data_IF_610811083613
#
_entry.id   IF_610811083613
#
_cell.length_a   1.000
_cell.length_b   1.000
_cell.length_c   1.000
_cell.angle_alpha   90.00
_cell.angle_beta   90.00
_cell.angle_gamma   90.00
#
_symmetry.space_group_name_H-M   'P 1'
#
loop_
_entity.id
_entity.type
_entity.pdbx_description
1 polymer ?
#
# COMPACT_ATOMS: atom_id res chain seq x y z
N UNK A 1 -19.52 37.05 -71.41
CA UNK A 1 -20.65 38.02 -71.89
C UNK A 1 -19.27 39.07 -73.30
N UNK A 2 -19.81 38.76 -74.57
CA UNK A 2 -18.52 39.80 -75.32
C UNK A 2 -19.51 41.01 -75.99
N UNK A 3 -19.20 42.49 -75.86
CA UNK A 3 -19.99 43.21 -77.06
C UNK A 3 -18.77 44.08 -77.90
N UNK A 4 -19.25 43.47 -78.77
CA UNK A 4 -19.14 44.67 -80.30
C UNK A 4 -19.09 46.14 -80.27
N UNK A 5 -17.88 46.69 -80.78
CA UNK A 5 -18.24 47.89 -81.15
C UNK A 5 -17.77 48.13 -82.84
N UNK A 6 -18.47 48.36 -83.90
CA UNK A 6 -18.19 48.72 -84.90
C UNK A 6 -17.79 50.04 -85.72
N UNK A 7 -17.34 50.21 -86.57
CA UNK A 7 -17.17 51.78 -87.74
C UNK A 7 -16.29 52.04 -88.47
N UNK A 8 -16.08 51.26 -90.21
CA UNK A 8 -17.03 51.67 -90.97
C UNK A 8 -16.11 52.56 -91.66
N UNK A 9 -15.65 52.64 -93.08
CA UNK A 9 -15.31 53.92 -93.57
C UNK A 9 -13.78 53.57 -94.70
N UNK A 10 -13.82 52.63 -95.90
CA UNK A 10 -14.61 53.25 -97.15
C UNK A 10 -13.22 54.28 -98.21
N UNK A 11 -12.76 53.37 -99.06
CA UNK A 11 -12.18 53.88 -100.57
C UNK A 11 -12.03 55.14 -100.74
N UNK A 12 -10.55 54.93 -102.17
CA UNK A 12 -10.84 55.05 -103.48
C UNK A 12 -9.26 56.39 -103.68
N UNK A 13 -8.30 56.30 -104.59
CA UNK A 13 -8.77 55.52 -105.60
C UNK A 13 -7.62 56.82 -106.28
N UNK A 14 -6.91 56.03 -107.39
CA UNK A 14 -5.91 55.88 -108.52
C UNK A 14 -5.63 57.88 -109.01
N UNK A 15 -4.60 58.42 -109.02
CA UNK A 15 -3.87 58.92 -110.35
C UNK A 15 -4.15 59.80 -110.66
N UNK A 16 -3.07 60.83 -110.93
CA UNK A 16 -2.54 61.50 -112.34
C UNK A 16 -1.29 62.14 -112.30
N UNK A 17 -0.80 62.09 -113.47
CA UNK A 17 0.54 62.68 -113.82
C UNK A 17 0.31 64.49 -114.20
N UNK A 18 2.17 64.85 -113.45
CA UNK A 18 2.71 65.38 -114.32
C UNK A 18 2.96 66.96 -114.05
N UNK A 19 4.63 66.95 -113.68
CA UNK A 19 5.22 67.65 -114.62
C UNK A 19 6.58 68.41 -114.23
N UNK A 20 7.38 68.17 -115.57
CA UNK A 20 8.61 68.29 -115.01
C UNK A 20 9.33 69.82 -114.75
N UNK A 21 10.08 70.08 -113.72
CA UNK A 21 10.35 71.64 -112.97
C UNK A 21 12.08 71.41 -112.13
N UNK A 22 12.96 71.79 -113.04
CA UNK A 22 14.54 71.69 -112.63
C UNK A 22 14.35 72.90 -111.23
N UNK A 23 14.60 72.21 -110.51
CA UNK A 23 15.68 72.64 -109.09
C UNK A 23 16.43 71.63 -107.75
N UNK A 24 17.51 71.15 -108.77
CA UNK A 24 18.22 70.04 -108.19
C UNK A 24 19.70 70.45 -107.11
N UNK A 25 19.64 71.65 -106.67
CA UNK A 25 20.18 72.08 -105.62
C UNK A 25 19.87 71.85 -104.13
N UNK A 26 19.53 73.48 -104.05
CA UNK A 26 18.49 73.75 -102.53
C UNK A 26 17.36 72.02 -102.49
N UNK A 27 16.59 71.54 -103.28
CA UNK A 27 16.09 70.19 -102.83
C UNK A 27 16.58 69.34 -102.14
N UNK A 28 17.84 69.02 -102.63
CA UNK A 28 18.88 67.97 -101.89
C UNK A 28 19.51 68.95 -100.88
N UNK A 29 20.27 69.89 -100.52
CA UNK A 29 20.05 69.94 -99.08
C UNK A 29 18.98 69.83 -98.49
N UNK A 30 17.83 70.51 -98.69
CA UNK A 30 15.93 70.39 -98.17
C UNK A 30 16.25 68.96 -97.70
N UNK A 31 15.77 68.30 -98.88
CA UNK A 31 15.90 66.43 -98.49
C UNK A 31 17.29 66.26 -97.68
N UNK A 32 17.82 66.54 -97.63
CA UNK A 32 19.10 66.23 -96.77
C UNK A 32 18.82 66.89 -95.43
N UNK A 33 18.80 67.87 -94.81
CA UNK A 33 17.94 68.11 -93.74
C UNK A 33 16.52 67.47 -93.32
N UNK A 34 15.38 67.26 -94.12
CA UNK A 34 14.56 66.80 -94.21
C UNK A 34 14.87 65.40 -93.13
N UNK A 35 16.13 64.72 -94.29
CA UNK A 35 16.30 63.11 -93.81
C UNK A 35 16.95 62.88 -92.58
N UNK A 36 17.89 64.09 -92.18
CA UNK A 36 18.71 64.26 -91.01
C UNK A 36 17.09 64.61 -89.67
N UNK A 37 16.66 65.28 -89.88
CA UNK A 37 15.55 65.62 -89.09
C UNK A 37 14.69 64.26 -88.73
N UNK A 38 14.22 63.78 -89.70
CA UNK A 38 13.35 62.45 -89.53
C UNK A 38 14.45 61.41 -88.87
N UNK A 39 15.78 61.54 -88.92
CA UNK A 39 16.33 60.66 -88.58
C UNK A 39 16.85 60.96 -87.11
N UNK A 40 16.70 62.08 -86.68
CA UNK A 40 16.64 62.44 -84.84
C UNK A 40 15.73 62.24 -84.81
N UNK A 41 14.21 62.31 -85.60
CA UNK A 41 12.66 62.35 -85.02
C UNK A 41 12.89 60.47 -84.83
N UNK A 42 13.24 60.13 -85.37
CA UNK A 42 13.11 58.37 -85.17
C UNK A 42 14.43 57.86 -84.17
N UNK A 43 15.42 58.33 -83.84
CA UNK A 43 16.21 58.06 -82.96
C UNK A 43 15.51 59.08 -81.30
N UNK A 44 15.04 59.74 -81.58
CA UNK A 44 14.25 60.42 -79.92
C UNK A 44 13.04 58.93 -79.87
N UNK A 45 12.67 58.89 -80.94
CA UNK A 45 11.45 57.93 -80.67
C UNK A 45 12.44 56.66 -80.48
N UNK A 46 13.21 55.99 -80.26
CA UNK A 46 13.89 54.86 -80.37
C UNK A 46 14.35 54.67 -78.67
N UNK A 47 15.04 56.31 -78.22
CA UNK A 47 15.37 56.01 -77.13
C UNK A 47 14.29 56.35 -76.24
N UNK A 48 12.89 56.86 -76.66
CA UNK A 48 11.66 57.40 -75.57
C UNK A 48 11.45 55.63 -75.81
N UNK A 49 11.37 54.83 -76.46
CA UNK A 49 11.05 53.48 -76.58
C UNK A 49 11.89 52.53 -75.81
N UNK A 50 13.15 52.77 -75.90
CA UNK A 50 14.21 52.01 -75.13
C UNK A 50 14.06 52.19 -73.68
N UNK A 51 13.87 53.76 -72.97
CA UNK A 51 13.22 54.13 -71.64
C UNK A 51 12.61 53.65 -71.15
N UNK A 52 11.16 53.34 -71.91
CA UNK A 52 10.18 52.47 -72.02
C UNK A 52 10.28 51.48 -71.61
N UNK A 53 11.38 50.78 -72.26
CA UNK A 53 11.35 49.10 -72.36
C UNK A 53 12.50 48.95 -70.99
N UNK A 54 13.48 49.69 -70.76
CA UNK A 54 13.90 49.52 -69.33
C UNK A 54 13.14 49.65 -68.31
N UNK A 55 12.16 51.00 -67.99
CA UNK A 55 11.26 50.73 -67.09
C UNK A 55 10.31 49.72 -67.01
N UNK A 56 9.72 49.02 -68.08
CA UNK A 56 9.08 48.01 -67.80
C UNK A 56 9.97 46.46 -67.43
N UNK A 57 11.00 46.61 -67.80
CA UNK A 57 12.05 45.53 -67.40
C UNK A 57 12.28 45.68 -65.89
N UNK A 58 12.64 47.14 -65.49
CA UNK A 58 13.00 47.31 -64.11
C UNK A 58 11.73 46.92 -63.13
N UNK A 59 10.51 47.32 -63.65
CA UNK A 59 9.29 47.14 -62.71
C UNK A 59 9.00 45.25 -63.12
N UNK A 60 9.09 44.63 -64.05
CA UNK A 60 8.72 43.47 -64.04
C UNK A 60 10.08 42.30 -62.95
N UNK A 61 11.05 42.90 -62.75
CA UNK A 61 11.90 42.32 -61.98
C UNK A 61 11.96 42.74 -60.52
N UNK A 62 11.75 43.86 -60.39
CA UNK A 62 10.59 44.34 -58.76
C UNK A 62 9.99 43.09 -58.35
N UNK A 63 8.84 43.32 -59.73
CA UNK A 63 7.12 42.43 -59.19
C UNK A 63 8.02 40.64 -59.10
N UNK A 64 8.69 40.09 -60.07
CA UNK A 64 9.36 38.97 -59.87
C UNK A 64 10.48 38.60 -58.35
N UNK A 65 10.76 39.86 -58.16
CA UNK A 65 11.67 39.36 -56.91
C UNK A 65 10.52 39.61 -55.59
N UNK A 66 9.84 40.72 -55.66
CA UNK A 66 8.65 40.78 -54.62
C UNK A 66 7.59 39.75 -54.73
N UNK A 67 7.19 38.86 -56.01
CA UNK A 67 6.69 37.13 -55.85
C UNK A 67 7.79 36.34 -55.24
N UNK A 68 9.58 36.52 -55.32
CA UNK A 68 9.79 35.28 -54.90
C UNK A 68 9.85 35.57 -52.95
N UNK A 69 10.42 36.36 -53.08
CA UNK A 69 10.14 36.80 -51.33
C UNK A 69 8.77 36.45 -50.64
N UNK A 70 7.95 36.89 -51.49
CA UNK A 70 6.15 36.31 -51.27
C UNK A 70 5.95 34.88 -50.72
N UNK A 71 6.26 34.54 -51.84
CA UNK A 71 6.69 32.79 -51.55
C UNK A 71 7.19 32.50 -50.56
N UNK A 72 8.24 32.63 -50.69
CA UNK A 72 9.53 32.35 -49.02
C UNK A 72 9.31 32.86 -48.15
N UNK A 73 8.32 33.49 -47.83
CA UNK A 73 7.26 33.71 -46.83
C UNK A 73 6.09 33.14 -46.58
N UNK A 74 5.72 32.80 -47.44
CA UNK A 74 4.72 31.61 -47.84
C UNK A 74 5.38 29.99 -47.23
N UNK A 75 6.05 29.94 -47.56
CA UNK A 75 7.26 28.53 -47.22
C UNK A 75 7.86 28.27 -46.00
N UNK A 76 7.75 29.64 -45.42
CA UNK A 76 8.60 29.63 -43.67
C UNK A 76 7.25 29.75 -43.27
N UNK A 77 6.37 30.23 -43.19
CA UNK A 77 5.07 30.37 -42.45
C UNK A 77 4.34 29.30 -42.42
N UNK A 78 4.69 28.04 -43.52
CA UNK A 78 4.02 26.93 -43.51
C UNK A 78 4.89 26.07 -42.66
N UNK A 79 5.85 26.49 -43.06
CA UNK A 79 6.59 25.56 -41.96
C UNK A 79 6.30 25.81 -40.76
N UNK A 80 6.61 26.71 -40.00
CA UNK A 80 6.09 27.51 -38.85
C UNK A 80 4.80 26.76 -38.06
N UNK A 81 3.67 26.77 -38.95
CA UNK A 81 2.28 26.52 -39.15
C UNK A 81 2.67 24.98 -38.80
N UNK A 82 3.26 23.99 -39.73
CA UNK A 82 3.38 22.86 -39.59
C UNK A 82 4.15 22.18 -38.22
N UNK A 83 5.09 22.61 -37.76
CA UNK A 83 5.82 22.52 -36.37
C UNK A 83 5.22 22.89 -35.16
N UNK A 84 4.35 23.89 -35.13
CA UNK A 84 3.15 24.47 -33.87
C UNK A 84 2.39 23.30 -34.02
N UNK A 85 2.03 22.99 -35.26
CA UNK A 85 0.28 21.74 -35.88
C UNK A 85 0.84 20.67 -35.13
N UNK A 86 2.23 19.82 -35.28
CA UNK A 86 2.92 18.66 -34.96
C UNK A 86 3.31 18.67 -33.62
N UNK A 87 3.56 19.67 -33.05
CA UNK A 87 4.20 19.94 -31.34
C UNK A 87 3.00 19.94 -30.82
N UNK A 88 1.39 20.48 -31.40
CA UNK A 88 -0.20 20.49 -30.51
C UNK A 88 -0.50 18.88 -30.52
N UNK A 89 -0.46 18.44 -31.61
CA UNK A 89 -0.89 16.76 -32.37
C UNK A 89 -0.21 15.82 -31.23
N UNK A 90 1.31 16.02 -31.17
CA UNK A 90 2.31 15.84 -30.02
C UNK A 90 1.53 15.62 -28.60
N UNK A 91 1.63 16.84 -28.22
CA UNK A 91 0.74 17.08 -26.84
C UNK A 91 -0.51 16.33 -26.72
N UNK A 92 -1.11 16.52 -27.22
CA UNK A 92 -2.92 16.19 -27.22
C UNK A 92 -2.82 14.21 -27.55
N UNK A 93 -1.67 13.47 -28.03
CA UNK A 93 -1.46 12.45 -28.27
C UNK A 93 -1.22 11.65 -26.82
N UNK A 94 0.12 12.67 -26.03
CA UNK A 94 0.54 12.53 -25.03
C UNK A 94 -0.76 12.56 -23.68
N UNK A 95 -1.23 13.66 -23.90
CA UNK A 95 -2.54 13.88 -22.73
C UNK A 95 -4.08 12.45 -22.84
N UNK A 96 -3.60 12.35 -24.41
CA UNK A 96 -5.02 11.31 -24.28
C UNK A 96 -4.42 9.91 -23.77
N UNK A 97 -3.12 9.62 -24.11
CA UNK A 97 -2.32 8.77 -23.49
C UNK A 97 -2.65 8.78 -22.03
N UNK A 98 -2.44 9.49 -21.13
CA UNK A 98 -2.78 9.84 -20.05
C UNK A 98 -4.03 9.38 -19.53
N UNK A 99 -4.58 10.25 -19.94
CA UNK A 99 -6.39 10.06 -19.77
C UNK A 99 -6.53 8.67 -19.60
N UNK A 100 -6.62 7.76 -21.20
CA UNK A 100 -6.45 6.30 -20.48
C UNK A 100 -5.93 5.65 -19.57
N UNK A 101 -4.82 6.14 -19.28
CA UNK A 101 -3.93 5.29 -18.46
C UNK A 101 -4.19 5.78 -17.18
N UNK A 102 -4.84 7.24 -16.74
CA UNK A 102 -5.66 7.39 -15.27
C UNK A 102 -6.92 6.79 -15.69
N UNK A 103 -7.49 6.69 -16.89
CA UNK A 103 -9.33 5.66 -16.64
C UNK A 103 -8.96 4.23 -16.77
N UNK A 104 -7.80 3.50 -16.96
CA UNK A 104 -7.39 2.33 -16.77
C UNK A 104 -7.16 2.35 -14.57
N UNK A 105 -6.25 2.94 -14.17
CA UNK A 105 -5.74 3.10 -13.23
C UNK A 105 -7.56 3.01 -12.02
N UNK A 106 -8.26 4.69 -12.70
CA UNK A 106 -9.51 4.53 -11.62
C UNK A 106 -10.16 3.03 -11.96
N UNK A 107 -10.43 2.24 -13.06
CA UNK A 107 -11.26 1.33 -13.47
C UNK A 107 -10.69 0.20 -12.35
N UNK A 108 -9.07 -0.21 -12.67
CA UNK A 108 -9.09 -1.35 -11.51
C UNK A 108 -8.82 -0.92 -9.63
N UNK A 109 -8.95 0.57 -9.61
CA UNK A 109 -8.97 0.71 -8.13
C UNK A 109 -10.28 0.48 -7.87
N UNK A 110 -11.55 0.71 -8.15
CA UNK A 110 -12.74 0.79 -8.16
C UNK A 110 -12.92 -0.98 -8.21
N UNK A 111 -12.61 -1.71 -8.84
CA UNK A 111 -12.71 -2.95 -8.95
C UNK A 111 -12.47 -3.63 -7.90
N UNK A 112 -10.79 -2.90 -7.19
CA UNK A 112 -10.36 -2.90 -6.02
C UNK A 112 -11.06 -2.91 -5.07
N UNK A 113 -11.46 -2.25 -4.74
CA UNK A 113 -11.85 -1.53 -3.81
C UNK A 113 -13.19 -2.40 -3.40
N UNK A 114 -14.17 -2.90 -4.49
CA UNK A 114 -15.43 -3.45 -4.49
C UNK A 114 -14.90 -4.76 -3.98
N UNK A 115 -14.20 -5.45 -4.42
CA UNK A 115 -13.65 -6.99 -3.82
C UNK A 115 -13.05 -6.97 -2.35
N UNK A 116 -12.32 -5.77 -2.10
CA UNK A 116 -12.18 -5.35 -0.37
C UNK A 116 -13.23 -5.48 0.05
N UNK A 117 -14.13 -4.95 0.01
CA UNK A 117 -15.47 -4.58 0.38
C UNK A 117 -16.28 -5.56 0.63
N UNK A 118 -17.03 -6.61 -0.82
CA UNK A 118 -17.45 -7.35 -0.66
C UNK A 118 -16.62 -8.89 0.38
N UNK A 119 -14.72 -8.27 0.62
CA UNK A 119 -14.41 -9.32 1.35
C UNK A 119 -14.25 -8.81 3.08
N UNK A 120 -14.44 -8.04 2.76
CA UNK A 120 -14.88 -7.21 4.57
C UNK A 120 -16.42 -7.47 5.19
N UNK A 121 -17.80 -7.35 4.03
CA UNK A 121 -18.95 -8.00 4.73
C UNK A 121 -18.92 -9.46 4.42
N UNK A 122 -18.66 -9.80 3.90
CA UNK A 122 -18.34 -11.50 4.11
C UNK A 122 -17.33 -11.92 5.68
N UNK A 123 -16.80 -11.58 5.92
CA UNK A 123 -16.19 -11.77 7.06
C UNK A 123 -16.49 -11.35 8.42
N UNK A 124 -17.53 -9.81 8.26
CA UNK A 124 -18.24 -9.55 9.58
C UNK A 124 -19.54 -10.30 9.57
N UNK A 125 -19.78 -10.99 8.20
CA UNK A 125 -21.24 -11.78 8.06
C UNK A 125 -20.78 -13.03 8.60
N UNK A 126 -19.52 -13.59 8.66
CA UNK A 126 -19.28 -15.15 8.97
C UNK A 126 -18.84 -14.74 10.47
N UNK A 127 -18.60 -13.29 11.20
CA UNK A 127 -18.57 -13.58 12.70
C UNK A 127 -19.44 -13.05 13.40
N UNK A 128 -20.47 -12.47 12.68
CA UNK A 128 -21.86 -12.27 13.01
C UNK A 128 -22.50 -13.59 13.22
N UNK A 129 -22.58 -14.40 12.22
CA UNK A 129 -22.94 -16.06 12.53
C UNK A 129 -22.83 -16.65 13.55
N UNK A 130 -21.49 -16.58 13.59
CA UNK A 130 -20.86 -17.22 14.62
C UNK A 130 -21.15 -16.73 15.90
N UNK A 131 -21.31 -15.77 15.99
CA UNK A 131 -21.58 -14.93 17.74
C UNK A 131 -23.27 -15.26 17.69
N UNK A 132 -23.75 -14.99 16.46
CA UNK A 132 -25.09 -15.70 16.44
C UNK A 132 -25.41 -17.16 17.18
N UNK A 133 -24.85 -17.76 16.53
CA UNK A 133 -24.83 -19.57 17.09
C UNK A 133 -24.26 -19.63 18.61
N UNK A 134 -22.89 -18.57 18.45
CA UNK A 134 -22.89 -19.02 20.03
C UNK A 134 -23.91 -18.87 21.13
N UNK A 135 -24.65 -17.41 20.75
CA UNK A 135 -25.28 -17.08 21.71
C UNK A 135 -26.75 -17.72 21.55
N UNK A 136 -27.33 -18.56 20.46
CA UNK A 136 -28.49 -19.67 20.40
C UNK A 136 -27.75 -20.55 21.15
N UNK A 137 -26.64 -21.09 21.53
CA UNK A 137 -26.13 -22.23 21.96
C UNK A 137 -26.41 -21.77 23.74
N UNK A 138 -25.97 -20.65 23.85
CA UNK A 138 -26.10 -20.14 25.34
C UNK A 138 -27.54 -20.23 25.83
N UNK A 139 -28.35 -19.55 25.26
CA UNK A 139 -29.51 -19.27 25.14
C UNK A 139 -30.26 -20.77 25.34
N UNK A 140 -30.17 -21.46 25.05
CA UNK A 140 -29.89 -23.21 25.08
C UNK A 140 -30.15 -23.96 26.11
N UNK A 141 -28.29 -23.28 26.41
CA UNK A 141 -28.12 -24.33 27.93
C UNK A 141 -29.03 -23.30 28.97
N UNK A 142 -28.90 -22.24 28.96
CA UNK A 142 -29.69 -21.31 29.98
C UNK A 142 -31.15 -22.05 30.18
N UNK A 143 -32.29 -22.07 29.00
CA UNK A 143 -33.58 -22.90 29.08
C UNK A 143 -33.28 -24.34 30.00
N UNK A 144 -32.30 -24.99 29.76
CA UNK A 144 -32.21 -26.37 30.66
C UNK A 144 -31.81 -25.93 32.02
N UNK A 145 -30.72 -25.21 31.90
CA UNK A 145 -30.46 -24.97 33.23
C UNK A 145 -31.85 -24.18 34.43
N UNK A 146 -32.61 -23.29 33.55
CA UNK A 146 -33.72 -22.84 34.35
C UNK A 146 -35.24 -23.72 34.53
N UNK A 147 -35.22 -25.11 33.73
CA UNK A 147 -35.91 -26.06 33.45
C UNK A 147 -35.27 -26.94 35.02
N UNK A 148 -34.03 -27.33 34.86
CA UNK A 148 -33.82 -28.30 36.42
C UNK A 148 -33.92 -27.25 37.31
N UNK A 149 -33.79 -26.19 37.56
CA UNK A 149 -33.83 -25.27 38.86
C UNK A 149 -35.10 -25.01 39.16
N UNK A 150 -36.33 -25.10 38.08
CA UNK A 150 -37.70 -25.40 38.45
C UNK A 150 -38.12 -26.63 39.10
N UNK A 151 -37.10 -27.67 38.74
CA UNK A 151 -37.69 -29.16 39.19
C UNK A 151 -37.06 -29.24 40.25
N UNK A 152 -35.89 -28.41 40.88
CA UNK A 152 -35.33 -28.51 42.04
C UNK A 152 -36.45 -27.65 42.70
N UNK A 153 -36.45 -26.49 42.90
CA UNK A 153 -37.55 -26.12 43.43
C UNK A 153 -38.87 -26.71 43.68
N UNK A 154 -39.64 -27.47 42.80
CA UNK A 154 -40.92 -28.31 42.77
C UNK A 154 -40.35 -29.36 44.15
N UNK A 155 -39.36 -30.22 43.78
CA UNK A 155 -38.98 -31.15 44.28
C UNK A 155 -38.45 -30.79 45.71
N UNK A 156 -38.17 -29.90 46.06
CA UNK A 156 -37.60 -28.95 47.83
C UNK A 156 -38.95 -28.68 48.18
N UNK A 157 -40.10 -28.04 47.78
CA UNK A 157 -41.63 -27.77 47.98
C UNK A 157 -41.71 -29.28 48.82
N UNK A 158 -42.20 -30.35 47.55
CA UNK A 158 -42.84 -31.69 47.86
C UNK A 158 -42.00 -32.02 49.10
N UNK A 159 -40.54 -32.21 48.83
CA UNK A 159 -40.00 -32.51 50.42
C UNK A 159 -40.04 -32.13 51.61
N UNK A 160 -40.38 -30.48 52.12
CA UNK A 160 -41.09 -29.94 52.98
C UNK A 160 -42.59 -30.11 53.17
N UNK A 161 -43.39 -30.33 52.07
CA UNK A 161 -44.64 -31.01 52.51
C UNK A 161 -44.35 -32.58 53.13
N UNK A 162 -43.88 -33.66 52.46
CA UNK A 162 -43.52 -34.74 53.07
C UNK A 162 -43.18 -34.93 54.40
N UNK A 163 -42.17 -34.26 54.99
CA UNK A 163 -41.47 -34.12 55.88
C UNK A 163 -42.94 -33.54 57.04
N UNK A 164 -43.26 -32.26 56.42
CA UNK A 164 -45.02 -32.34 57.36
C UNK A 164 -46.14 -32.90 57.89
N UNK A 165 -46.24 -33.86 56.31
CA UNK A 165 -46.83 -34.74 56.81
C UNK A 165 -46.08 -36.40 57.57
N UNK A 166 -44.91 -36.08 57.73
CA UNK A 166 -44.44 -37.21 58.24
C UNK A 166 -44.15 -37.30 59.91
N UNK A 167 -44.04 -36.03 60.13
CA UNK A 167 -44.08 -35.36 61.57
C UNK A 167 -45.38 -35.75 62.05
N UNK A 168 -46.73 -34.81 61.32
CA UNK A 168 -47.87 -34.98 61.58
C UNK A 168 -48.73 -36.59 62.02
N UNK A 169 -47.76 -37.77 60.94
CA UNK A 169 -48.23 -38.98 61.37
C UNK A 169 -47.60 -39.34 62.70
N UNK A 170 -46.38 -38.97 63.01
CA UNK A 170 -45.93 -39.16 64.63
C UNK A 170 -45.98 -38.69 65.62
N UNK A 171 -46.82 -37.65 65.32
CA UNK A 171 -47.72 -36.77 66.34
C UNK A 171 -49.11 -38.38 66.81
N UNK A 172 -49.63 -37.94 65.59
CA UNK A 172 -51.01 -38.58 65.72
C UNK A 172 -50.60 -40.32 66.30
N UNK A 173 -49.29 -40.91 65.78
CA UNK A 173 -49.02 -42.10 66.38
C UNK A 173 -48.77 -42.25 68.19
N UNK A 174 -47.99 -41.01 68.30
CA UNK A 174 -47.55 -40.76 69.89
C UNK A 174 -48.59 -40.77 70.55
N UNK A 175 -50.05 -39.89 70.03
CA UNK A 175 -50.97 -39.48 70.99
C UNK A 175 -52.04 -41.11 70.78
N UNK A 176 -51.83 -41.75 70.08
CA UNK A 176 -52.66 -42.78 69.52
C UNK A 176 -52.09 -43.92 70.63
N UNK A 177 -50.81 -44.28 70.73
CA UNK A 177 -50.21 -44.99 71.16
C UNK A 177 -50.45 -44.89 72.87
N UNK A 178 -50.12 -43.20 73.47
CA UNK A 178 -51.06 -42.91 74.94
C UNK A 178 -51.94 -43.00 74.96
N UNK A 179 -53.11 -42.81 74.25
CA UNK A 179 -54.73 -43.09 73.97
C UNK A 179 -54.78 -44.86 74.16
N UNK A 180 -54.26 -45.39 73.72
CA UNK A 180 -53.87 -46.87 73.93
C UNK A 180 -53.31 -47.89 75.53
N UNK A 181 -52.69 -47.01 75.86
CA UNK A 181 -51.72 -47.17 76.95
C UNK A 181 -52.59 -46.68 78.18
N UNK A 182 -53.46 -45.48 78.06
CA UNK A 182 -54.45 -45.06 78.92
C UNK A 182 -55.64 -46.41 79.21
N UNK A 183 -56.12 -46.40 77.61
CA UNK A 183 -57.05 -47.85 77.36
C UNK A 183 -56.90 -49.02 78.67
N UNK A 184 -55.45 -49.47 78.37
CA UNK A 184 -54.89 -50.59 78.90
C UNK A 184 -54.77 -50.54 80.62
N UNK A 185 -54.47 -49.25 81.16
CA UNK A 185 -53.95 -49.37 82.10
C UNK A 185 -55.45 -48.98 82.81
N UNK A 186 -56.60 -48.47 82.44
CA UNK A 186 -57.91 -48.63 82.69
C UNK A 186 -58.80 -50.48 82.98
N UNK A 187 -58.28 -51.03 81.46
CA UNK A 187 -59.01 -52.13 81.61
C UNK A 187 -57.64 -53.17 82.87
N UNK A 188 -56.67 -52.83 83.21
CA UNK A 188 -55.66 -53.69 84.04
C UNK A 188 -55.98 -53.20 85.45
N UNK A 189 -56.82 -52.11 85.70
CA UNK A 189 -57.03 -51.49 86.91
C UNK A 189 -58.78 -52.35 87.33
N UNK A 190 -59.40 -51.89 85.98
CA UNK A 190 -60.55 -53.29 86.02
C UNK A 190 -60.92 -54.81 87.05
N UNK A 191 -59.64 -55.16 86.25
CA UNK A 191 -59.41 -56.54 85.82
C UNK A 191 -58.93 -56.96 87.43
N UNK A 192 -57.97 -56.37 87.89
CA UNK A 192 -57.39 -56.26 89.30
C UNK A 192 -57.95 -56.06 90.11
N UNK A 193 -59.32 -54.94 89.90
CA UNK A 193 -60.43 -55.48 90.99
C UNK A 193 -61.31 -56.53 90.82
N UNK A 194 -61.69 -56.76 89.76
CA UNK A 194 -62.09 -58.16 89.99
C UNK A 194 -61.83 -59.41 90.42
N UNK A 195 -60.16 -59.41 89.51
CA UNK A 195 -59.46 -60.64 90.61
C UNK A 195 -59.14 -60.53 91.91
N UNK A 196 -59.26 -59.80 92.32
CA UNK A 196 -59.03 -59.36 93.86
C UNK A 196 -60.93 -59.45 94.52
N UNK A 197 -61.48 -59.61 93.49
CA UNK A 197 -62.95 -60.03 94.42
C UNK A 197 -62.71 -61.46 93.94
N UNK A 198 -62.64 -62.40 93.05
CA UNK A 198 -62.81 -63.75 92.46
C UNK A 198 -62.05 -64.20 93.73
N UNK A 199 -60.54 -63.33 94.03
CA UNK A 199 -59.27 -64.13 94.82
C UNK A 199 -59.87 -64.10 96.73
N UNK A 200 -60.65 -63.13 96.53
CA UNK A 200 -61.34 -63.37 97.81
C UNK A 200 -62.27 -64.57 97.83
N UNK A 201 -63.10 -64.85 97.17
CA UNK A 201 -64.48 -66.04 96.80
C UNK A 201 -63.40 -67.11 96.81
N UNK A 202 -62.26 -66.92 96.06
CA UNK A 202 -61.15 -68.80 95.74
C UNK A 202 -60.90 -69.30 97.27
N UNK A 203 -60.58 -67.67 98.06
CA UNK A 203 -59.62 -68.30 98.83
C UNK A 203 -60.39 -68.93 99.96
N UNK A 204 -61.70 -68.20 100.30
CA UNK A 204 -62.58 -68.56 101.58
C UNK A 204 -62.91 -70.13 101.22
N UNK A 205 -63.19 -70.89 99.71
CA UNK A 205 -63.09 -72.08 99.52
C UNK A 205 -62.00 -72.73 99.13
N UNK A 206 -61.19 -72.18 99.61
CA UNK A 206 -59.36 -72.54 99.77
C UNK A 206 -58.78 -73.29 100.82
N UNK A 207 -59.97 -72.70 101.92
CA UNK A 207 -59.74 -72.64 103.09
C UNK A 207 -60.67 -74.09 103.28
N UNK A 208 -61.94 -74.25 102.95
CA UNK A 208 -62.41 -75.08 103.48
C UNK A 208 -62.08 -76.78 102.81
N UNK A 209 -61.11 -77.03 101.74
CA UNK A 209 -60.54 -77.90 101.26
C UNK A 209 -58.83 -78.04 102.19
N UNK A 210 -58.51 -76.49 102.04
CA UNK A 210 -56.90 -77.36 102.74
C UNK A 210 -56.99 -78.41 104.22
N UNK A 211 -58.56 -77.98 104.79
CA UNK A 211 -58.85 -78.83 106.20
C UNK A 211 -59.10 -80.25 105.88
N UNK A 212 -59.34 -80.65 104.51
CA UNK A 212 -59.73 -81.74 104.06
C UNK A 212 -58.23 -82.80 103.30
N UNK A 213 -57.52 -82.10 102.85
CA UNK A 213 -56.32 -82.64 102.36
C UNK A 213 -55.19 -82.62 103.08
N UNK A 214 -55.26 -82.47 104.41
CA UNK A 214 -53.75 -82.47 105.52
C UNK A 214 -53.83 -83.71 105.62
N UNK A 215 -54.71 -84.83 105.63
CA UNK A 215 -55.18 -86.22 106.24
C UNK A 215 -54.66 -86.89 105.27
N UNK A 216 -54.65 -86.71 104.19
CA UNK A 216 -54.06 -88.26 103.06
C UNK A 216 -53.02 -88.10 102.26
N UNK A 217 -52.32 -87.14 102.69
CA UNK A 217 -50.48 -86.95 102.14
C UNK A 217 -49.39 -87.66 103.09
N UNK A 218 -49.75 -88.23 104.16
CA UNK A 218 -49.06 -89.13 104.69
C UNK A 218 -48.65 -90.48 104.91
N UNK A 219 -49.02 -91.15 103.50
CA UNK A 219 -48.46 -92.74 103.45
C UNK A 219 -48.55 -92.94 102.05
N UNK A 220 -47.23 -92.73 101.06
CA UNK A 220 -46.51 -93.38 100.44
C UNK A 220 -44.91 -93.40 100.48
N UNK A 221 -44.34 -93.87 101.46
CA UNK A 221 -42.67 -93.91 101.23
C UNK A 221 -42.12 -94.37 100.38
N UNK A 222 -40.96 -93.64 99.67
CA UNK A 222 -39.86 -93.76 98.63
C UNK A 222 -39.03 -94.98 99.28
N UNK A 223 -38.33 -95.88 98.14
CA UNK A 223 -37.28 -96.39 97.89
C UNK A 223 -36.85 -97.05 96.67
N UNK A 224 -38.11 -97.00 95.38
CA UNK A 224 -37.60 -97.13 93.76
C UNK A 224 -37.44 -95.77 93.70
N UNK A 225 -37.92 -94.92 94.09
CA UNK A 225 -37.18 -93.75 93.51
C UNK A 225 -35.66 -93.32 93.31
N UNK A 226 -34.73 -94.03 94.75
CA UNK A 226 -34.10 -93.41 94.51
C UNK A 226 -32.61 -94.42 93.52
N UNK A 227 -33.32 -95.51 92.95
CA UNK A 227 -32.13 -95.90 92.23
C UNK A 227 -32.80 -95.86 90.26
N UNK A 228 -34.14 -94.82 90.50
CA UNK A 228 -34.27 -94.27 89.16
C UNK A 228 -33.63 -93.20 88.48
N UNK A 229 -33.40 -92.50 90.21
CA UNK A 229 -32.51 -91.30 90.48
C UNK A 229 -31.02 -91.15 89.48
N UNK A 230 -30.23 -92.58 90.30
CA UNK A 230 -28.80 -92.32 90.06
C UNK A 230 -28.56 -93.13 88.22
N UNK A 231 -29.74 -93.56 88.16
CA UNK A 231 -29.73 -93.88 86.12
C UNK A 231 -30.04 -93.06 85.61
N UNK A 232 -30.87 -92.24 85.94
CA UNK A 232 -31.31 -91.28 85.16
C UNK A 232 -30.15 -90.18 85.34
N UNK A 233 -29.39 -89.66 86.39
CA UNK A 233 -28.43 -88.62 86.80
C UNK A 233 -27.48 -89.10 85.68
N UNK A 234 -27.01 -90.52 85.40
CA UNK A 234 -25.61 -90.96 84.74
C UNK A 234 -26.38 -90.28 82.83
N UNK A 235 -27.70 -90.82 82.65
CA UNK A 235 -28.11 -90.28 81.21
C UNK A 235 -28.22 -88.93 81.23
N UNK A 236 -28.61 -88.20 82.03
CA UNK A 236 -28.55 -86.48 81.92
C UNK A 236 -27.08 -86.01 81.89
N UNK A 237 -26.35 -86.90 82.77
CA UNK A 237 -24.53 -86.52 82.47
C UNK A 237 -24.33 -86.35 81.18
N UNK A 238 -24.31 -87.59 80.32
CA UNK A 238 -24.26 -88.34 78.90
C UNK A 238 -24.85 -86.94 77.75
N UNK A 239 -25.94 -87.13 78.27
CA UNK A 239 -27.14 -85.98 77.30
C UNK A 239 -26.77 -84.55 77.36
N UNK A 240 -26.23 -84.40 78.71
CA UNK A 240 -25.32 -82.57 78.54
C UNK A 240 -23.90 -82.78 77.80
N UNK A 241 -23.21 -83.55 77.91
CA UNK A 241 -22.25 -83.62 76.82
C UNK A 241 -22.37 -83.64 75.59
N UNK A 242 -23.64 -84.48 75.08
CA UNK A 242 -23.76 -84.47 74.09
C UNK A 242 -24.46 -83.03 73.25
N UNK A 243 -25.50 -82.45 74.29
CA UNK A 243 -26.10 -81.23 74.50
C UNK A 243 -24.84 -79.70 74.03
N UNK A 244 -23.62 -80.20 74.64
CA UNK A 244 -22.50 -78.94 74.54
C UNK A 244 -21.56 -79.03 73.17
N UNK A 245 -21.66 -80.14 72.90
CA UNK A 245 -20.77 -80.99 71.50
C UNK A 245 -21.81 -80.52 70.42
N UNK A 246 -23.26 -80.64 70.13
CA UNK A 246 -24.03 -80.22 69.51
C UNK A 246 -24.10 -78.59 69.34
N UNK A 247 -24.26 -77.97 70.97
CA UNK A 247 -24.18 -76.14 70.59
C UNK A 247 -22.44 -75.84 70.44
N UNK A 248 -21.46 -76.34 70.81
CA UNK A 248 -20.43 -76.18 70.18
C UNK A 248 -20.10 -76.25 68.31
N UNK A 249 -20.52 -77.62 67.64
CA UNK A 249 -21.09 -77.80 66.31
C UNK A 249 -21.67 -76.61 65.60
N UNK A 250 -22.75 -76.19 66.56
CA UNK A 250 -23.69 -75.25 65.76
C UNK A 250 -23.04 -73.57 65.92
N UNK A 251 -22.33 -73.38 66.86
CA UNK A 251 -21.75 -71.75 67.29
C UNK A 251 -20.50 -71.97 65.57
N UNK A 252 -20.30 -73.03 66.19
CA UNK A 252 -18.63 -73.33 64.46
C UNK A 252 -19.20 -73.24 63.07
N UNK A 253 -20.91 -73.70 63.20
CA UNK A 253 -21.57 -73.51 61.32
C UNK A 253 -22.27 -72.34 61.80
N UNK A 254 -22.55 -71.64 62.56
CA UNK A 254 -22.63 -70.60 62.33
C UNK A 254 -22.03 -69.40 61.92
N UNK A 255 -20.53 -69.62 62.65
CA UNK A 255 -19.54 -68.29 62.05
C UNK A 255 -18.85 -68.99 60.88
N UNK A 256 -19.04 -70.45 60.40
CA UNK A 256 -18.54 -70.65 59.16
C UNK A 256 -19.43 -69.84 58.14
N UNK A 257 -20.83 -69.92 58.40
CA UNK A 257 -22.03 -69.50 57.68
C UNK A 257 -22.00 -67.81 57.74
N UNK A 258 -21.62 -67.48 58.60
CA UNK A 258 -21.33 -65.64 58.33
C UNK A 258 -19.93 -65.37 57.95
N UNK A 259 -19.20 -66.53 58.11
CA UNK A 259 -17.41 -66.08 57.59
C UNK A 259 -17.72 -66.86 55.81
N UNK A 260 -18.66 -67.09 55.24
CA UNK A 260 -18.87 -67.45 53.55
C UNK A 260 -19.71 -66.12 53.24
N UNK A 261 -20.59 -65.91 53.85
CA UNK A 261 -21.83 -64.64 53.72
C UNK A 261 -20.72 -62.87 53.36
N UNK A 262 -19.38 -62.75 54.04
CA UNK A 262 -18.81 -62.21 53.90
C UNK A 262 -18.17 -61.81 53.20
N UNK A 263 -17.50 -63.13 52.96
CA UNK A 263 -16.56 -63.53 51.73
C UNK A 263 -17.43 -63.21 50.74
N UNK A 264 -18.71 -63.94 50.69
CA UNK A 264 -19.54 -63.54 49.69
C UNK A 264 -19.52 -61.67 49.06
N UNK A 265 -20.03 -60.92 50.45
CA UNK A 265 -20.04 -59.72 49.89
C UNK A 265 -19.03 -58.95 49.55
N UNK A 266 -17.90 -59.27 50.10
CA UNK A 266 -16.68 -59.04 49.51
C UNK A 266 -16.15 -59.54 48.04
N UNK A 267 -16.19 -60.09 47.54
CA UNK A 267 -16.39 -60.94 46.37
C UNK A 267 -16.84 -59.72 45.59
N UNK A 268 -18.44 -59.70 45.60
CA UNK A 268 -19.51 -59.22 45.15
C UNK A 268 -18.75 -57.67 44.64
N UNK A 269 -18.67 -57.17 46.07
CA UNK A 269 -18.23 -55.63 45.71
C UNK A 269 -16.65 -55.47 45.19
N UNK A 270 -15.72 -56.39 45.49
CA UNK A 270 -14.76 -56.37 44.74
C UNK A 270 -15.21 -56.62 43.12
N UNK A 271 -15.63 -57.47 42.80
CA UNK A 271 -16.25 -57.46 41.38
C UNK A 271 -16.91 -56.24 40.50
N UNK A 272 -17.67 -55.16 41.25
CA UNK A 272 -18.23 -54.01 40.60
C UNK A 272 -17.23 -53.30 41.19
N UNK A 273 -16.00 -53.11 42.04
CA UNK A 273 -14.85 -52.09 41.62
C UNK A 273 -14.02 -52.19 41.12
N UNK A 274 -13.99 -53.89 40.66
CA UNK A 274 -12.92 -54.01 39.14
C UNK A 274 -13.28 -53.14 38.25
N UNK A 275 -14.96 -53.69 37.78
CA UNK A 275 -15.62 -53.25 36.51
C UNK A 275 -15.50 -52.34 36.64
N UNK A 276 -15.87 -50.82 37.64
CA UNK A 276 -15.76 -49.61 37.35
C UNK A 276 -14.33 -49.07 37.14
N UNK A 277 -13.04 -49.49 37.60
CA UNK A 277 -12.05 -49.42 37.38
C UNK A 277 -11.52 -49.65 36.03
N UNK A 278 -12.12 -50.41 35.76
CA UNK A 278 -11.81 -50.98 33.80
C UNK A 278 -12.70 -49.90 33.19
N UNK A 279 -13.94 -49.30 33.37
CA UNK A 279 -14.26 -48.13 32.70
C UNK A 279 -14.03 -47.14 32.83
N UNK A 280 -12.86 -47.04 33.80
CA UNK A 280 -12.27 -45.48 34.05
C UNK A 280 -11.19 -45.38 33.20
N UNK A 281 -10.25 -47.15 33.11
CA UNK A 281 -9.28 -47.19 32.34
C UNK A 281 -9.25 -47.06 31.17
N UNK A 282 -10.46 -47.10 30.60
CA UNK A 282 -11.28 -46.95 28.97
C UNK A 282 -11.35 -45.99 28.51
N UNK A 283 -11.79 -45.32 29.66
CA UNK A 283 -12.19 -43.85 29.42
C UNK A 283 -10.56 -43.00 29.33
N UNK A 284 -9.82 -42.81 29.87
CA UNK A 284 -8.41 -43.03 30.23
C UNK A 284 -7.79 -43.16 28.47
N UNK A 285 -7.95 -44.29 28.20
CA UNK A 285 -7.04 -44.88 27.75
C UNK A 285 -7.69 -44.04 25.97
N UNK A 286 -9.36 -43.89 26.01
CA UNK A 286 -9.30 -42.67 24.72
C UNK A 286 -9.56 -41.71 24.90
N UNK A 287 -9.24 -40.63 26.28
CA UNK A 287 -8.90 -39.42 26.28
C UNK A 287 -6.94 -39.20 25.70
N UNK A 288 -6.47 -40.28 25.95
CA UNK A 288 -5.00 -40.25 25.58
C UNK A 288 -4.73 -40.70 23.88
N UNK A 289 -5.72 -41.20 23.84
CA UNK A 289 -5.33 -41.27 22.31
C UNK A 289 -6.10 -40.43 21.16
N UNK A 290 -7.15 -39.72 21.90
CA UNK A 290 -7.63 -38.24 20.95
C UNK A 290 -6.72 -37.24 21.55
N UNK A 291 -5.68 -37.24 22.48
CA UNK A 291 -4.87 -36.25 22.92
C UNK A 291 -3.25 -36.59 21.91
N UNK A 292 -3.10 -37.86 21.75
CA UNK A 292 -1.67 -37.86 20.82
C UNK A 292 -2.55 -37.86 19.51
N UNK A 293 -3.27 -38.00 18.59
CA UNK A 293 -4.19 -37.78 17.97
C UNK A 293 -3.94 -36.07 17.53
N UNK A 294 -4.51 -35.34 18.31
CA UNK A 294 -4.17 -34.07 18.01
C UNK A 294 -3.14 -33.12 18.38
N UNK A 295 -1.75 -34.01 19.08
CA UNK A 295 -0.68 -33.93 19.40
C UNK A 295 0.21 -34.07 17.66
N UNK A 296 0.01 -35.52 16.86
CA UNK A 296 0.53 -35.48 16.03
C UNK A 296 -0.41 -34.50 14.94
N UNK A 297 -1.37 -34.18 14.36
CA UNK A 297 -1.90 -33.03 13.70
C UNK A 297 -1.25 -31.44 14.28
N UNK A 298 -0.98 -31.45 15.06
CA UNK A 298 -0.50 -30.01 15.34
C UNK A 298 1.21 -30.16 14.91
N UNK A 299 2.19 -31.73 15.20
CA UNK A 299 3.44 -31.53 15.04
C UNK A 299 3.23 -31.51 13.26
N UNK A 300 2.41 -32.38 12.98
CA UNK A 300 2.61 -32.36 11.01
C UNK A 300 2.33 -31.12 10.77
N UNK A 301 1.43 -30.19 11.14
CA UNK A 301 1.27 -28.47 10.57
C UNK A 301 2.34 -28.12 10.98
N UNK A 302 2.90 -27.84 12.00
CA UNK A 302 3.76 -27.43 12.92
C UNK A 302 5.25 -27.70 11.76
N UNK A 303 5.60 -28.78 11.43
CA UNK A 303 6.49 -29.11 10.24
C UNK A 303 6.43 -28.56 8.92
N UNK A 304 5.21 -28.64 8.52
CA UNK A 304 4.87 -27.89 7.19
C UNK A 304 4.96 -26.59 6.95
N UNK A 305 4.47 -25.86 8.43
CA UNK A 305 5.02 -24.78 8.28
C UNK A 305 6.16 -24.30 8.21
N UNK A 306 7.22 -24.70 8.94
CA UNK A 306 8.68 -24.82 9.20
C UNK A 306 9.29 -24.77 8.16
N UNK A 307 8.92 -25.84 7.07
CA UNK A 307 8.92 -26.19 5.33
C UNK A 307 8.54 -25.02 4.79
N UNK A 308 7.63 -24.20 4.76
CA UNK A 308 7.07 -22.95 3.77
C UNK A 308 7.41 -22.29 4.35
N UNK A 309 8.05 -21.93 5.68
CA UNK A 309 9.23 -20.95 5.90
C UNK A 309 10.70 -21.11 5.41
N UNK A 310 11.27 -22.41 5.56
CA UNK A 310 12.24 -22.07 5.05
C UNK A 310 12.11 -22.00 3.78
N UNK A 311 11.11 -22.74 2.42
CA UNK A 311 11.08 -22.24 1.50
C UNK A 311 10.81 -20.84 1.23
N UNK A 312 10.24 -19.85 1.51
CA UNK A 312 10.17 -18.31 1.51
C UNK A 312 11.26 -17.73 2.07
N UNK A 313 12.08 -18.00 2.96
CA UNK A 313 13.40 -17.80 3.29
C UNK A 313 14.18 -17.80 2.53
N UNK A 314 14.31 -19.18 1.83
CA UNK A 314 15.01 -19.09 0.16
C UNK A 314 14.83 -18.47 -0.44
N UNK A 315 13.48 -18.57 -1.03
CA UNK A 315 13.12 -17.39 -1.94
C UNK A 315 13.54 -15.77 -1.66
N UNK A 316 13.92 -15.35 -0.58
CA UNK A 316 13.54 -14.18 -0.51
C UNK A 316 15.07 -13.80 0.03
N UNK A 317 15.95 -15.12 0.14
CA UNK A 317 17.53 -14.46 -0.03
C UNK A 317 18.18 -14.77 -1.49
N UNK A 318 17.52 -15.53 -2.46
CA UNK A 318 17.65 -15.55 -3.96
C UNK A 318 16.91 -14.17 -4.61
N UNK A 319 15.85 -13.64 -4.28
CA UNK A 319 15.94 -12.68 -5.10
C UNK A 319 16.45 -11.50 -4.79
N UNK A 320 16.79 -11.03 -3.75
CA UNK A 320 17.86 -10.26 -2.13
C UNK A 320 19.18 -10.51 -3.14
N UNK A 321 19.64 -12.04 -3.80
CA UNK A 321 21.12 -11.99 -4.40
C UNK A 321 20.50 -11.53 -5.91
N UNK A 322 19.70 -11.55 -6.39
CA UNK A 322 19.46 -11.68 -8.08
C UNK A 322 19.34 -9.85 -8.26
N UNK A 323 18.83 -9.32 -6.63
CA UNK A 323 18.58 -7.67 -7.05
C UNK A 323 19.65 -6.91 -6.76
N UNK A 324 20.67 -7.59 -5.73
CA UNK A 324 21.97 -6.89 -5.55
C UNK A 324 23.04 -7.18 -6.71
N UNK A 325 23.09 -8.00 -6.84
CA UNK A 325 23.96 -8.26 -8.47
C UNK A 325 23.53 -7.47 -9.87
N UNK A 326 22.15 -6.94 -9.75
CA UNK A 326 21.58 -6.53 -10.53
C UNK A 326 22.13 -4.83 -10.40
N UNK A 327 22.20 -4.54 -9.24
CA UNK A 327 22.61 -3.24 -8.64
C UNK A 327 23.79 -2.98 -8.95
N UNK A 328 24.54 -3.73 -8.45
CA UNK A 328 26.35 -4.06 -9.08
C UNK A 328 26.59 -4.15 -10.05
N UNK A 329 26.16 -4.90 -11.35
CA UNK A 329 26.23 -4.35 -12.12
C UNK A 329 25.72 -2.89 -12.91
N UNK A 330 24.74 -2.50 -12.15
CA UNK A 330 23.78 -0.83 -12.60
C UNK A 330 25.30 -0.06 -12.46
N UNK A 331 25.54 -0.15 -11.01
CA UNK A 331 26.68 0.64 -10.55
C UNK A 331 28.07 0.72 -11.18
N UNK A 332 28.68 -0.69 -12.12
CA UNK A 332 29.73 -1.00 -12.66
C UNK A 332 29.72 0.07 -14.00
N UNK A 333 28.09 0.11 -14.74
CA UNK A 333 27.66 0.86 -15.95
C UNK A 333 27.77 1.86 -15.96
N UNK A 334 27.39 2.22 -14.67
CA UNK A 334 27.30 3.99 -14.03
C UNK A 334 28.90 4.78 -14.15
N UNK A 335 29.22 3.68 -13.16
CA UNK A 335 31.09 4.57 -13.38
C UNK A 335 31.99 4.54 -14.12
N UNK A 336 31.69 3.42 -15.31
CA UNK A 336 31.75 3.37 -17.11
C UNK A 336 31.88 4.83 -17.43
N UNK A 337 30.38 5.05 -17.32
CA UNK A 337 29.83 6.22 -18.35
C UNK A 337 30.40 7.40 -17.58
N UNK A 338 30.06 7.47 -16.19
CA UNK A 338 31.44 8.52 -15.69
C UNK A 338 32.38 9.02 -15.96
N UNK A 339 33.65 7.95 -15.96
CA UNK A 339 34.46 7.73 -16.50
C UNK A 339 34.91 8.41 -17.96
N UNK A 340 34.27 7.86 -18.72
CA UNK A 340 34.09 8.56 -20.23
C UNK A 340 33.85 9.83 -20.40
N UNK A 341 32.77 10.47 -19.39
CA UNK A 341 32.25 12.07 -19.55
C UNK A 341 32.98 12.85 -18.90
N UNK A 342 33.84 12.01 -17.95
CA UNK A 342 35.17 13.19 -16.91
C UNK A 342 36.10 13.33 -18.31
N UNK A 343 36.36 12.33 -19.39
CA UNK A 343 37.60 11.88 -20.07
C UNK A 343 36.97 12.80 -21.10
N UNK A 344 35.82 13.22 -21.62
CA UNK A 344 35.22 14.26 -22.33
C UNK A 344 35.23 15.56 -22.37
N UNK A 345 34.76 15.80 -20.59
CA UNK A 345 34.94 16.78 -20.18
C UNK A 345 36.47 17.20 -19.86
N UNK A 346 37.28 16.43 -19.59
CA UNK A 346 38.72 17.13 -19.39
C UNK A 346 39.66 17.25 -21.18
N UNK A 347 38.78 16.73 -22.35
CA UNK A 347 39.05 17.37 -23.13
C UNK A 347 38.39 18.53 -23.77
N UNK A 348 36.99 18.81 -23.29
CA UNK A 348 36.32 20.24 -23.33
C UNK A 348 37.29 21.14 -22.17
N UNK A 349 37.47 21.11 -21.19
CA UNK A 349 38.71 21.76 -20.36
C UNK A 349 39.65 22.11 -21.07
N UNK A 350 40.47 21.37 -22.06
CA UNK A 350 41.90 21.49 -22.73
C UNK A 350 41.40 22.36 -23.77
N UNK A 351 40.51 22.40 -24.20
CA UNK A 351 40.25 23.01 -25.99
C UNK A 351 39.72 24.89 -25.23
N UNK A 352 38.91 24.95 -24.39
CA UNK A 352 38.69 25.68 -23.68
C UNK A 352 39.75 26.44 -23.37
N UNK A 353 40.57 26.14 -22.45
CA UNK A 353 41.97 27.01 -21.94
C UNK A 353 42.78 26.98 -23.35
N UNK A 354 42.84 26.46 -24.70
CA UNK A 354 43.72 26.57 -25.57
C UNK A 354 43.03 28.12 -26.30
N UNK A 355 41.64 28.03 -26.43
CA UNK A 355 40.77 29.22 -27.29
C UNK A 355 41.10 30.42 -26.35
N UNK A 356 41.09 30.21 -24.96
CA UNK A 356 41.39 31.68 -24.15
C UNK A 356 42.65 31.83 -24.09
N UNK A 357 43.60 31.36 -24.29
CA UNK A 357 45.59 31.15 -24.55
C UNK A 357 45.25 31.93 -25.89
N UNK A 358 44.56 30.91 -26.87
CA UNK A 358 44.73 31.96 -28.49
C UNK A 358 44.19 33.45 -28.50
N UNK A 359 43.07 33.27 -27.82
CA UNK A 359 42.45 34.59 -27.90
C UNK A 359 43.15 35.69 -26.82
N UNK A 360 43.65 35.08 -25.73
CA UNK A 360 44.48 36.18 -25.17
C UNK A 360 45.52 36.75 -25.47
N UNK A 361 46.28 36.09 -26.63
CA UNK A 361 47.77 35.96 -27.67
C UNK A 361 47.20 37.33 -28.53
N UNK A 362 46.16 36.72 -29.09
CA UNK A 362 45.24 37.76 -30.81
C UNK A 362 45.32 39.18 -29.42
N UNK A 363 44.76 39.06 -28.47
CA UNK A 363 44.39 40.57 -27.90
C UNK A 363 45.93 41.68 -27.40
N UNK A 364 46.95 40.25 -26.70
CA UNK A 364 47.81 41.41 -26.91
C UNK A 364 48.40 41.49 -27.89
N UNK A 365 48.93 40.88 -28.81
CA UNK A 365 48.84 41.11 -30.40
C UNK A 365 48.32 42.65 -30.73
N UNK A 366 47.28 42.87 -30.83
CA UNK A 366 46.61 43.46 -31.56
C UNK A 366 46.63 45.21 -30.23
N UNK A 367 47.07 44.77 -28.88
CA UNK A 367 47.19 45.55 -28.13
C UNK A 367 48.99 46.35 -28.65
N UNK A 368 49.85 45.53 -28.91
CA UNK A 368 50.85 45.48 -28.76
C UNK A 368 51.01 46.83 -30.56
N UNK A 369 50.48 45.67 -31.22
CA UNK A 369 50.14 46.50 -32.99
C UNK A 369 49.39 48.03 -32.81
N UNK A 370 48.84 48.20 -32.09
CA UNK A 370 48.43 49.42 -31.41
C UNK A 370 49.21 50.38 -30.97
N UNK A 371 49.79 50.02 -30.28
CA UNK A 371 51.01 50.61 -29.42
C UNK A 371 52.26 50.88 -30.39
N UNK A 372 52.35 49.79 -31.06
CA UNK A 372 53.17 50.41 -32.32
C UNK A 372 52.97 51.49 -33.31
N UNK A 373 51.63 51.24 -33.82
CA UNK A 373 51.29 52.33 -34.64
C UNK A 373 51.24 53.72 -33.56
N UNK A 374 50.83 53.89 -32.27
CA UNK A 374 50.93 55.02 -31.67
C UNK A 374 52.71 55.40 -31.79
N UNK A 375 53.57 54.84 -31.59
CA UNK A 375 55.04 54.72 -31.26
C UNK A 375 55.36 55.48 -32.92
N UNK A 376 55.21 54.77 -34.20
CA UNK A 376 55.47 55.63 -35.10
C UNK A 376 54.69 56.78 -35.93
N UNK A 377 53.27 57.00 -35.32
CA UNK A 377 52.80 58.36 -35.42
C UNK A 377 53.89 59.18 -34.63
N UNK A 378 54.02 59.04 -33.55
CA UNK A 378 54.80 59.95 -32.68
C UNK A 378 56.01 60.14 -33.77
N UNK A 379 56.72 59.51 -33.56
CA UNK A 379 57.87 59.48 -34.25
C UNK A 379 58.23 60.25 -36.03
N UNK A 380 57.08 60.25 -36.54
CA UNK A 380 56.80 60.44 -37.70
C UNK A 380 56.26 62.19 -37.53
N UNK A 381 55.66 62.12 -36.55
CA UNK A 381 55.32 63.65 -36.69
C UNK A 381 56.51 64.26 -35.84
N UNK A 382 57.38 63.92 -34.65
CA UNK A 382 58.68 64.53 -34.70
C UNK A 382 59.56 64.82 -35.78
N UNK A 383 59.52 63.58 -36.73
CA UNK A 383 60.22 63.89 -37.59
C UNK A 383 59.81 64.95 -38.47
N UNK A 384 58.42 64.90 -39.11
CA UNK A 384 57.92 65.74 -39.93
C UNK A 384 58.49 67.04 -39.46
N UNK A 385 58.26 67.70 -38.39
CA UNK A 385 58.88 68.67 -36.97
C UNK A 385 60.06 68.84 -37.67
N UNK A 386 61.32 67.96 -37.38
CA UNK A 386 62.65 68.47 -38.04
C UNK A 386 63.24 68.49 -38.80
N UNK A 387 61.79 67.89 -40.28
CA UNK A 387 62.40 68.26 -41.87
C UNK A 387 61.49 69.88 -42.06
N UNK A 388 60.24 69.66 -41.55
CA UNK A 388 60.37 71.29 -41.59
C UNK A 388 60.77 72.56 -41.36
N UNK A 389 61.53 72.11 -40.34
CA UNK A 389 62.44 73.33 -39.24
C UNK A 389 63.88 73.50 -40.12
N UNK A 390 64.16 72.00 -40.73
CA UNK A 390 65.60 72.11 -41.64
C UNK A 390 65.01 72.64 -43.15
N UNK A 391 64.07 72.85 -43.56
CA UNK A 391 63.68 73.08 -45.00
C UNK A 391 63.51 74.65 -44.69
N UNK A 392 62.54 74.88 -43.54
CA UNK A 392 62.75 76.63 -43.86
C UNK A 392 63.88 76.88 -43.19
N UNK A 393 64.89 76.65 -42.86
CA UNK A 393 66.07 76.98 -42.19
C UNK A 393 66.80 77.25 -43.73
N UNK A 394 66.86 76.27 -44.54
CA UNK A 394 67.12 75.95 -45.49
C UNK A 394 66.58 77.17 -46.65
N UNK A 395 66.01 77.15 -46.87
CA UNK A 395 64.70 78.78 -47.80
C UNK A 395 65.52 79.70 -47.02
N UNK A 396 65.26 80.07 -45.52
CA UNK A 396 66.19 81.20 -45.17
C UNK A 396 67.59 81.38 -45.34
N UNK A 397 68.54 80.31 -45.73
CA UNK A 397 69.44 80.36 -45.74
C UNK A 397 69.61 80.80 -47.15
N UNK A 398 69.18 80.36 -48.23
CA UNK A 398 69.30 80.34 -49.57
C UNK A 398 68.43 81.82 -50.11
N UNK A 399 67.58 82.21 -48.84
CA UNK A 399 67.18 83.76 -49.33
C UNK A 399 68.32 84.90 -48.80
N UNK A 400 69.04 84.71 -48.01
CA UNK A 400 70.05 85.44 -47.48
C UNK A 400 71.53 85.24 -48.52
N UNK A 401 71.64 84.08 -49.16
CA UNK A 401 72.22 84.09 -50.54
C UNK A 401 71.84 84.63 -51.60
N UNK A 402 71.04 85.38 -51.54
CA UNK A 402 70.21 85.75 -53.38
C UNK A 402 69.30 84.85 -53.86
N UNK A 403 69.26 83.84 -53.35
CA UNK A 403 68.76 83.09 -54.52
C UNK A 403 67.16 82.41 -54.21
N UNK A 404 66.57 83.85 -53.51
CA UNK A 404 65.25 83.46 -53.68
C UNK A 404 64.48 84.73 -52.47
N UNK A 405 62.90 84.57 -52.32
CA UNK A 405 62.67 85.37 -51.36
C UNK A 405 62.65 84.49 -49.76
N UNK A 406 62.36 85.44 -49.12
CA UNK A 406 62.72 84.88 -47.26
C UNK A 406 61.11 84.44 -47.06
N UNK A 407 60.87 82.84 -46.64
CA UNK A 407 59.65 82.62 -46.19
C UNK A 407 58.93 83.68 -44.93
N UNK A 408 57.50 83.22 -44.89
CA UNK A 408 57.26 84.23 -43.73
C UNK A 408 57.14 83.43 -42.45
N UNK A 409 57.68 83.88 -41.42
CA UNK A 409 58.05 83.29 -40.04
C UNK A 409 56.90 82.41 -39.87
N UNK A 410 57.61 81.31 -38.92
CA UNK A 410 56.96 80.27 -38.81
C UNK A 410 57.54 79.61 -38.03
N UNK A 411 56.28 78.62 -36.59
CA UNK A 411 56.73 78.73 -35.33
C UNK A 411 56.57 77.21 -35.34
N UNK A 412 57.64 77.20 -34.32
CA UNK A 412 58.19 75.11 -34.27
C UNK A 412 58.29 74.71 -32.93
N UNK A 413 57.91 75.97 -32.06
CA UNK A 413 57.68 75.49 -30.45
C UNK A 413 56.49 74.99 -30.05
N UNK A 414 55.76 74.61 -29.35
CA UNK A 414 54.71 74.24 -29.14
C UNK A 414 53.92 75.04 -27.78
N UNK A 415 55.26 75.65 -27.66
CA UNK A 415 54.37 76.67 -26.13
C UNK A 415 54.05 77.72 -27.20
N UNK A 416 54.17 78.23 -28.69
CA UNK A 416 53.31 79.29 -28.95
C UNK A 416 52.29 78.66 -29.96
N UNK A 417 52.27 77.62 -30.28
CA UNK A 417 50.88 76.98 -31.54
C UNK A 417 49.80 77.84 -31.67
N UNK A 418 49.40 78.11 -30.01
CA UNK A 418 47.73 79.11 -30.40
C UNK A 418 47.65 80.65 -30.33
N UNK A 419 49.47 81.09 -30.91
CA UNK A 419 49.50 82.83 -30.52
C UNK A 419 49.96 82.87 -32.31
N UNK A 420 50.03 81.97 -33.45
CA UNK A 420 50.96 81.78 -34.45
C UNK A 420 50.01 81.55 -35.23
N UNK A 421 49.56 82.35 -36.94
CA UNK A 421 48.75 82.13 -37.84
C UNK A 421 49.29 81.08 -38.83
N UNK A 422 50.55 80.94 -38.87
CA UNK A 422 51.43 79.71 -39.35
C UNK A 422 52.47 78.83 -38.31
N UNK A 423 51.94 77.88 -38.46
CA UNK A 423 52.83 77.04 -37.21
C UNK A 423 52.45 75.63 -37.68
N UNK A 424 53.35 74.79 -37.47
CA UNK A 424 53.90 73.79 -37.89
C UNK A 424 53.17 72.47 -37.48
N UNK A 425 52.44 72.66 -36.14
CA UNK A 425 51.09 72.22 -35.10
C UNK A 425 49.93 71.83 -35.92
N UNK A 426 49.53 73.42 -37.21
CA UNK A 426 48.42 73.16 -38.36
C UNK A 426 48.50 72.03 -38.41
N UNK A 427 49.59 71.90 -39.47
CA UNK A 427 49.28 71.20 -40.81
C UNK A 427 49.77 69.67 -40.18
N UNK A 428 49.86 69.43 -38.88
CA UNK A 428 49.75 68.20 -38.00
C UNK A 428 48.42 67.65 -38.05
N UNK A 429 47.81 68.45 -37.49
CA UNK A 429 46.18 68.62 -36.99
C UNK A 429 45.26 68.41 -38.45
N UNK A 430 45.25 69.03 -39.55
CA UNK A 430 45.19 69.23 -40.61
C UNK A 430 44.89 67.80 -41.40
N UNK A 431 46.42 67.19 -41.24
CA UNK A 431 46.55 65.94 -41.68
C UNK A 431 46.14 64.71 -40.64
N UNK A 432 45.72 64.92 -39.51
CA UNK A 432 44.52 64.26 -38.82
C UNK A 432 43.18 64.42 -38.73
N UNK A 433 42.86 65.31 -39.51
CA UNK A 433 40.81 65.48 -39.89
C UNK A 433 40.85 64.34 -40.93
#
# INVERSE_FOLDING_TARGET
MPKKGKGKGKKGGKGKKGKKGKKTKEKEESAVKMGIHNSNLWEAQLNLMDLSRKHYRDIAGTLANDNEKMRDQMRLTEKDTIDVVTFLKKQDADKDAEIDRLQQNVKTLKMNHRKVKDELIHDFSREKRQLDEKLSRRESELEIIRHELNQVKEFRKKKTQMQKELEEIKEAMVSNEREHKDTIEKLEQKFFEEKMRLQQESNKKIEEIAARAQDEALKSLNETNRNVYHENVNLIDSLRMYKEELDELQKTKEQLSRLIATTSNDKELNEILIKEKIEQVQKQNYLIKELKEKIQLLETSLTQFIQEFDIERKNILEQTHIKHESLRNEIIRLQRTLELKTKEMNKIKKLAKIIIEQRTELETFFLDALQYVKKQITLNRLQYRKDAFNAYQNRMLNAHHGQGDYPRIRTFNETYRGFSTNSVFHDLEEATK
#
